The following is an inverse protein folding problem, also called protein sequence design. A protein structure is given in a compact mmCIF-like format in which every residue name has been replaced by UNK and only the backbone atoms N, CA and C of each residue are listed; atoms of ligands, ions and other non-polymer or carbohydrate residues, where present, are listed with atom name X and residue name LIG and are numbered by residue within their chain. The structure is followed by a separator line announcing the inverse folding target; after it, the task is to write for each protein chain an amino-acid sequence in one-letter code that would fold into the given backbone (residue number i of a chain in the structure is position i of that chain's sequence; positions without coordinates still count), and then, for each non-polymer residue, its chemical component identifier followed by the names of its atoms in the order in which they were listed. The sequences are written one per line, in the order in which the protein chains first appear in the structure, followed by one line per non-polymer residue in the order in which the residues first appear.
data_IF_144982952073
#
_entry.id   IF_144982952073
#
_cell.length_a   1.000
_cell.length_b   1.000
_cell.length_c   1.000
_cell.angle_alpha   90.00
_cell.angle_beta   90.00
_cell.angle_gamma   90.00
#
_symmetry.space_group_name_H-M   'P 1'
#
loop_
_entity.id
_entity.type
_entity.pdbx_description
1 polymer ?
#
# COMPACT_ATOMS: atom_id res chain seq x y z
N UNK A 1 11.89 13.23 0.11
CA UNK A 1 11.29 13.06 -0.50
C UNK A 1 10.44 13.10 -1.87
N UNK A 2 10.91 12.57 -3.14
CA UNK A 2 10.38 13.10 -4.40
C UNK A 2 9.11 13.39 -5.10
N UNK A 3 8.24 12.27 -4.10
CA UNK A 3 6.82 12.34 -4.34
C UNK A 3 6.11 12.18 -2.77
N UNK A 4 5.05 11.71 -3.19
CA UNK A 4 4.05 11.03 -1.74
C UNK A 4 4.55 12.52 -0.63
N UNK A 5 4.84 13.84 -0.57
CA UNK A 5 5.15 14.92 0.00
C UNK A 5 3.99 15.20 1.07
N UNK A 6 2.32 14.46 1.28
CA UNK A 6 1.73 14.69 1.99
C UNK A 6 2.26 13.55 3.51
N UNK A 7 3.05 12.55 2.90
CA UNK A 7 3.26 12.21 4.38
C UNK A 7 4.92 12.25 4.95
N UNK A 8 5.57 13.30 4.04
CA UNK A 8 7.17 13.79 4.42
C UNK A 8 7.03 13.66 6.12
N UNK A 9 5.94 13.97 6.98
CA UNK A 9 6.62 14.32 8.50
C UNK A 9 6.42 12.97 8.47
N UNK A 10 5.85 11.71 8.53
CA UNK A 10 5.37 10.53 8.97
C UNK A 10 5.66 9.76 7.91
N UNK A 11 6.18 8.60 7.71
CA UNK A 11 6.31 7.73 6.35
C UNK A 11 6.44 6.20 6.86
N UNK A 12 5.62 5.87 6.18
CA UNK A 12 5.90 4.49 5.89
C UNK A 12 6.53 4.12 5.05
N UNK A 13 7.28 4.53 4.21
CA UNK A 13 8.29 4.57 3.08
C UNK A 13 9.37 5.54 3.29
N UNK A 14 10.71 4.45 2.48
CA UNK A 14 11.92 5.31 2.72
C UNK A 14 12.11 6.86 1.24
N UNK A 15 12.78 7.17 0.96
CA UNK A 15 12.77 8.22 0.44
C UNK A 15 13.37 7.98 -1.04
N UNK A 16 13.80 6.76 -1.23
CA UNK A 16 14.04 6.40 -2.39
C UNK A 16 12.99 5.45 -3.42
N UNK A 17 12.14 4.80 -2.78
CA UNK A 17 10.94 4.62 -2.97
C UNK A 17 9.85 5.32 -4.00
N UNK A 18 10.23 6.61 -3.76
CA UNK A 18 9.73 8.35 -4.28
C UNK A 18 10.54 8.67 -5.36
N UNK A 19 11.39 7.80 -5.50
CA UNK A 19 11.67 8.78 -7.11
C UNK A 19 11.35 7.69 -8.23
N UNK A 20 10.43 6.67 -7.76
CA UNK A 20 9.71 5.86 -8.88
C UNK A 20 8.76 6.13 -9.09
N UNK A 21 8.63 7.24 -8.66
CA UNK A 21 7.46 8.07 -8.87
C UNK A 21 7.35 9.05 -9.61
N UNK A 22 8.41 9.42 -9.91
CA UNK A 22 8.31 11.30 -10.69
C UNK A 22 8.50 10.63 -11.96
N UNK A 23 7.01 11.35 -12.21
CA UNK A 23 6.72 11.82 -13.59
C UNK A 23 7.67 11.62 -14.78
N UNK A 24 6.98 10.97 -15.90
CA UNK A 24 6.27 10.23 -16.11
C UNK A 24 6.65 8.88 -15.42
N UNK A 25 5.41 8.32 -15.22
CA UNK A 25 5.68 6.97 -13.96
C UNK A 25 5.34 5.97 -15.21
N UNK A 26 6.45 5.00 -15.23
CA UNK A 26 6.36 4.31 -16.68
C UNK A 26 6.12 2.88 -15.36
N UNK A 27 6.99 2.53 -14.62
CA UNK A 27 6.98 1.57 -13.55
C UNK A 27 7.25 1.69 -12.35
N UNK A 28 6.22 1.07 -10.98
CA UNK A 28 6.56 1.13 -9.36
C UNK A 28 7.21 -0.41 -9.26
N UNK A 29 8.13 -0.53 -8.67
CA UNK A 29 8.39 -1.78 -8.49
C UNK A 29 8.65 -2.65 -9.58
N UNK A 30 7.73 -3.62 -9.68
CA UNK A 30 7.33 -4.56 -10.87
C UNK A 30 6.50 -4.54 -11.97
N UNK A 31 5.63 -3.21 -11.75
CA UNK A 31 4.47 -3.02 -12.15
C UNK A 31 4.20 -1.73 -13.02
N UNK A 32 4.74 -2.26 -14.23
CA UNK A 32 4.25 -1.63 -15.44
C UNK A 32 2.93 -0.52 -15.12
N UNK A 33 2.98 0.90 -15.42
CA UNK A 33 1.65 1.65 -15.74
C UNK A 33 1.34 2.04 -17.21
N UNK A 34 2.09 1.84 -18.15
CA UNK A 34 2.45 2.55 -19.17
C UNK A 34 1.78 0.78 -20.35
N UNK A 35 1.63 -0.45 -19.73
CA UNK A 35 1.63 -1.74 -20.65
C UNK A 35 0.23 -1.28 -21.66
N UNK A 36 -0.83 -0.75 -21.75
CA UNK A 36 -1.53 0.12 -22.43
C UNK A 36 -0.73 1.15 -23.42
N UNK A 37 -0.43 2.16 -22.56
CA UNK A 37 0.02 3.39 -23.29
C UNK A 37 0.65 4.06 -21.75
N UNK A 38 1.04 5.03 -21.72
CA UNK A 38 1.58 6.17 -20.93
C UNK A 38 0.00 7.09 -20.46
N UNK A 39 0.02 6.89 -19.00
CA UNK A 39 -1.28 7.39 -18.16
C UNK A 39 -1.20 8.98 -18.57
N UNK A 40 -2.02 9.73 -18.77
CA UNK A 40 -2.61 10.88 -18.77
C UNK A 40 -2.13 11.73 -17.09
N UNK A 41 -1.61 12.74 -17.48
CA UNK A 41 -1.39 13.20 -16.21
C UNK A 41 -2.27 13.66 -15.67
N UNK A 42 -3.35 13.47 -15.50
CA UNK A 42 -4.73 13.51 -14.71
C UNK A 42 -4.81 12.07 -14.10
N UNK A 43 -4.83 11.20 -14.60
CA UNK A 43 -4.82 9.97 -14.19
C UNK A 43 -3.90 9.60 -13.46
N UNK A 44 -2.16 9.73 -14.12
CA UNK A 44 -0.91 9.59 -13.19
C UNK A 44 -1.67 10.14 -11.98
N UNK A 45 -1.61 11.40 -11.86
CA UNK A 45 -2.12 11.95 -10.11
C UNK A 45 -2.41 11.65 -9.11
N UNK A 46 -3.75 10.61 -9.45
CA UNK A 46 -4.63 9.51 -8.79
C UNK A 46 -4.17 8.23 -9.04
N UNK A 47 -3.39 7.43 -9.34
CA UNK A 47 -2.80 6.39 -9.50
C UNK A 47 -1.90 6.62 -8.24
N UNK A 48 -0.60 7.81 -8.61
CA UNK A 48 -0.02 8.04 -7.37
C UNK A 48 -0.28 8.92 -5.76
N UNK A 49 -1.36 9.48 -5.71
CA UNK A 49 -2.24 9.05 -4.67
C UNK A 49 -2.29 7.95 -3.67
N UNK A 50 -3.30 7.42 -4.53
CA UNK A 50 -3.35 5.43 -4.44
C UNK A 50 -2.04 4.54 -3.80
N UNK A 51 -1.12 5.01 -4.76
CA UNK A 51 0.51 3.90 -4.46
C UNK A 51 1.43 4.80 -2.87
N UNK A 52 1.16 6.48 -3.18
CA UNK A 52 1.62 6.62 -2.08
C UNK A 52 1.21 6.89 -0.81
N UNK A 53 -0.59 5.97 -0.52
CA UNK A 53 -1.42 6.07 0.78
C UNK A 53 -1.07 4.76 1.11
N UNK A 54 -0.56 3.30 -0.22
CA UNK A 54 -0.56 2.29 0.24
C UNK A 54 1.00 2.31 0.75
N UNK A 55 2.20 2.74 0.39
CA UNK A 55 3.30 2.75 0.76
C UNK A 55 3.59 3.61 1.84
N UNK A 56 3.46 5.16 1.67
CA UNK A 56 3.94 5.99 3.17
C UNK A 56 3.06 5.71 3.76
N UNK A 57 1.84 6.19 3.65
CA UNK A 57 0.70 6.55 5.00
C UNK A 57 0.81 5.64 6.06
N UNK A 58 1.11 6.81 7.33
CA UNK A 58 1.02 5.68 8.46
C UNK A 58 -0.32 5.30 9.26
N UNK A 59 -1.25 5.77 8.61
CA UNK A 59 -2.41 5.39 9.07
C UNK A 59 -2.81 4.13 8.07
N UNK A 60 -2.44 3.52 7.06
CA UNK A 60 -2.41 2.49 5.87
C UNK A 60 -2.64 0.82 7.14
N UNK A 61 -1.79 1.46 7.95
CA UNK A 61 -2.00 0.10 8.64
C UNK A 61 -2.87 -0.25 9.82
N UNK A 62 -4.23 0.74 9.24
CA UNK A 62 -5.52 0.56 10.17
C UNK A 62 -6.43 -0.12 9.86
N UNK A 63 -6.11 -0.81 8.55
CA UNK A 63 -7.03 -1.34 7.28
C UNK A 63 -6.05 -2.53 6.65
N UNK A 64 -5.19 -2.79 7.37
CA UNK A 64 -4.14 -3.79 7.07
C UNK A 64 -4.98 -5.30 7.15
N UNK A 65 -4.75 -6.25 5.78
CA UNK A 65 -5.55 -7.56 5.66
C UNK A 65 -5.54 -8.86 6.40
N UNK A 66 -6.30 -8.67 7.57
CA UNK A 66 -5.37 -9.96 8.85
C UNK A 66 -5.46 -11.37 8.13
N UNK A 67 -5.52 -11.88 6.48
CA UNK A 67 -5.41 -12.68 5.80
C UNK A 67 -4.06 -12.46 5.50
N UNK A 68 -3.52 -11.40 4.59
CA UNK A 68 -2.96 -11.17 4.06
C UNK A 68 -2.18 -9.57 3.98
N UNK A 69 -1.49 -10.03 4.90
CA UNK A 69 -0.58 -8.09 5.89
C UNK A 69 -0.13 -7.68 4.58
N UNK A 70 0.02 -7.90 3.36
CA UNK A 70 0.67 -7.17 2.32
C UNK A 70 -0.51 -6.32 1.55
N UNK A 71 -1.77 -6.38 1.56
CA UNK A 71 -2.66 -5.92 1.19
C UNK A 71 -3.71 -5.59 1.91
N UNK A 72 -4.54 -4.35 1.97
CA UNK A 72 -6.06 -3.96 2.07
C UNK A 72 -6.71 -4.89 2.22
N UNK A 73 -8.29 -4.19 3.28
CA UNK A 73 -9.01 -4.70 3.48
C UNK A 73 -10.15 -3.48 4.04
N UNK A 74 -11.13 -3.16 3.03
CA UNK A 74 -12.19 -2.30 3.73
C UNK A 74 -11.71 -1.14 3.96
N UNK A 75 -10.65 -0.32 3.40
CA UNK A 75 -10.62 0.86 3.26
C UNK A 75 -11.30 2.06 2.86
N UNK A 76 -12.10 2.57 3.54
CA UNK A 76 -13.12 3.46 3.42
C UNK A 76 -13.05 4.50 2.68
N UNK A 77 -13.01 4.69 1.47
CA UNK A 77 -12.53 6.13 0.55
C UNK A 77 -14.05 6.75 0.36
N UNK A 78 -13.76 8.21 -0.20
CA UNK A 78 -14.59 8.87 -0.42
C UNK A 78 -15.72 8.74 -2.20
N UNK A 79 -16.78 8.40 -2.20
CA UNK A 79 -16.91 8.30 -3.19
C UNK A 79 -16.79 9.57 -3.95
N UNK A 80 -17.16 10.67 -3.76
CA UNK A 80 -15.90 11.86 -4.78
C UNK A 80 -14.88 11.60 -5.17
N UNK A 81 -13.79 10.98 -4.39
CA UNK A 81 -12.74 10.93 -4.69
C UNK A 81 -12.79 9.69 -6.18
N UNK A 82 -13.30 8.72 -5.74
CA UNK A 82 -13.58 7.77 -7.05
C UNK A 82 -14.09 8.67 -8.08
N UNK A 83 -15.03 9.29 -7.69
CA UNK A 83 -15.91 9.62 -9.05
C UNK A 83 -14.48 10.56 -10.01
N UNK A 84 -13.93 11.07 -9.44
CA UNK A 84 -12.71 12.45 -9.74
C UNK A 84 -11.67 11.21 -10.46
N UNK A 85 -11.46 10.52 -9.44
CA UNK A 85 -10.38 9.69 -10.25
C UNK A 85 -10.75 8.75 -11.16
N UNK A 86 -12.08 8.88 -12.14
CA UNK A 86 -12.54 8.01 -12.88
C UNK A 86 -12.50 8.71 -13.78
N UNK A 87 -13.52 10.18 -13.43
CA UNK A 87 -13.48 11.09 -14.76
C UNK A 87 -12.24 11.90 -15.29
N UNK A 88 -10.90 11.18 -13.88
CA UNK A 88 -9.62 11.59 -15.00
C UNK A 88 -9.22 10.47 -15.72
N UNK A 89 -9.46 9.17 -15.24
CA UNK A 89 -8.87 8.40 -16.09
C UNK A 89 -9.88 7.72 -17.57
N UNK A 90 -10.87 8.40 -17.61
CA UNK A 90 -12.30 7.69 -18.65
C UNK A 90 -11.67 7.04 -20.44
N UNK A 91 -10.97 8.47 -20.38
CA UNK A 91 -10.45 8.24 -21.77
C UNK A 91 -8.81 7.32 -21.66
N UNK A 92 -8.14 7.54 -20.58
CA UNK A 92 -6.83 6.52 -20.48
C UNK A 92 -7.18 4.53 -20.80
N UNK A 93 -6.00 3.91 -21.24
CA UNK A 93 -6.41 2.54 -21.41
C UNK A 93 -6.02 1.59 -20.12
N UNK A 94 -6.67 0.58 -20.21
CA UNK A 94 -6.62 -0.55 -19.22
C UNK A 94 -6.60 -1.76 -19.82
N UNK A 95 -5.65 -2.53 -19.63
CA UNK A 95 -6.23 -4.16 -20.17
C UNK A 95 -6.72 -4.86 -19.10
N UNK A 96 -6.52 -4.67 -17.76
CA UNK A 96 -6.91 -5.43 -16.28
C UNK A 96 -8.43 -4.55 -15.67
N UNK A 97 -9.13 -5.12 -15.18
CA UNK A 97 -10.41 -4.81 -14.42
C UNK A 97 -9.77 -4.27 -12.46
N UNK A 98 -8.77 -5.89 -12.50
CA UNK A 98 -8.14 -5.40 -11.37
C UNK A 98 -7.25 -5.52 -11.34
N UNK A 99 -5.96 -5.07 -10.81
CA UNK A 99 -4.66 -4.81 -11.14
C UNK A 99 -3.93 -5.62 -10.29
N UNK A 100 -4.69 -6.29 -9.22
CA UNK A 100 -3.95 -7.41 -8.72
C UNK A 100 -3.89 -8.55 -9.34
N UNK A 101 -4.68 -8.85 -10.13
CA UNK A 101 -5.10 -10.42 -10.35
C UNK A 101 -5.12 -10.68 -12.17
N UNK A 102 -6.09 -9.59 -12.85
CA UNK A 102 -5.92 -9.93 -14.06
C UNK A 102 -4.74 -9.80 -15.29
N UNK A 103 -3.45 -9.06 -14.80
CA UNK A 103 -2.65 -9.39 -15.57
C UNK A 103 -1.67 -10.89 -15.47
N UNK A 104 -0.79 -11.05 -16.88
CA UNK A 104 0.11 -12.18 -16.55
C UNK A 104 1.52 -11.36 -16.15
N UNK A 105 1.97 -12.37 -15.40
CA UNK A 105 3.73 -11.88 -14.75
C UNK A 105 4.16 -12.69 -15.25
N UNK A 106 6.11 -12.49 -15.63
CA UNK A 106 6.88 -12.63 -15.75
C UNK A 106 8.11 -11.73 -15.40
N UNK A 107 9.14 -12.54 -16.32
CA UNK A 107 10.37 -12.05 -15.31
C UNK A 107 10.89 -10.17 -15.91
N UNK A 108 10.12 -9.69 -16.56
CA UNK A 108 9.78 -8.47 -17.43
C UNK A 108 8.30 -7.71 -16.78
N UNK A 109 8.11 -8.10 -15.76
CA UNK A 109 6.66 -7.42 -14.66
C UNK A 109 5.59 -7.90 -15.79
N UNK A 110 4.20 -7.24 -15.66
CA UNK A 110 2.97 -7.46 -16.28
C UNK A 110 2.64 -7.18 -17.38
N UNK A 111 1.80 -7.96 -17.56
CA UNK A 111 1.55 -7.68 -18.93
C UNK A 111 0.11 -8.37 -19.37
N UNK A 112 -0.49 -7.41 -20.43
CA UNK A 112 -2.26 -7.57 -20.88
C UNK A 112 -2.54 -9.89 -20.79
N UNK A 113 -3.58 -9.89 -20.52
CA UNK A 113 -4.12 -10.95 -21.29
C UNK A 113 -5.40 -10.66 -22.34
N UNK A 114 -5.57 -9.49 -22.53
CA UNK A 114 -7.13 -8.86 -23.29
C UNK A 114 -6.26 -7.53 -24.12
N UNK A 115 -7.53 -7.27 -24.81
CA UNK A 115 -6.93 -5.62 -25.34
C UNK A 115 -7.18 -4.79 -24.51
N UNK A 116 -6.16 -3.70 -24.61
CA UNK A 116 -6.20 -2.70 -24.06
C UNK A 116 -7.50 -1.97 -24.52
N UNK A 117 -8.75 -1.30 -23.58
CA UNK A 117 -10.09 -0.22 -23.73
C UNK A 117 -9.97 0.33 -22.74
N UNK A 118 -10.46 2.00 -22.97
CA UNK A 118 -10.88 3.21 -22.26
C UNK A 118 -11.30 2.65 -20.90
N UNK A 119 -11.03 2.89 -19.82
CA UNK A 119 -11.26 3.15 -18.33
C UNK A 119 -13.13 3.04 -18.55
N UNK A 120 -13.62 3.86 -19.12
CA UNK A 120 -14.83 4.06 -18.75
C UNK A 120 -15.68 3.09 -19.97
N UNK A 121 -14.89 2.13 -21.00
CA UNK A 121 -15.84 0.76 -21.10
C UNK A 121 -14.88 -0.28 -19.76
N UNK A 122 -13.87 -0.06 -18.97
CA UNK A 122 -13.68 -1.38 -18.29
C UNK A 122 -14.27 -1.22 -16.85
N UNK A 123 -15.38 0.48 -16.50
CA UNK A 123 -15.34 -0.12 -15.03
C UNK A 123 -17.02 1.61 -16.13
N UNK A 124 -18.27 0.79 -15.12
CA UNK A 124 -19.40 1.75 -14.88
C UNK A 124 -19.13 3.15 -14.64
N UNK A 125 -18.26 2.98 -13.10
CA UNK A 125 -18.61 4.83 -12.63
C UNK A 125 -17.21 4.71 -12.07
N UNK A 126 -17.10 5.84 -11.09
CA UNK A 126 -15.78 5.75 -10.32
C UNK A 126 -15.82 4.93 -8.66
N UNK A 127 -17.21 4.40 -8.49
CA UNK A 127 -17.84 3.21 -7.53
C UNK A 127 -17.31 1.78 -8.20
N UNK A 128 -17.42 1.38 -9.30
CA UNK A 128 -16.89 0.14 -9.79
C UNK A 128 -15.84 0.31 -9.80
N UNK A 129 -14.72 1.57 -10.41
CA UNK A 129 -13.45 1.68 -10.75
C UNK A 129 -12.62 1.28 -9.26
N UNK A 130 -13.15 2.09 -8.08
CA UNK A 130 -12.47 1.59 -6.68
C UNK A 130 -13.14 0.04 -5.97
N UNK A 131 -13.95 -0.46 -6.30
CA UNK A 131 -14.27 -1.55 -5.93
C UNK A 131 -13.16 -2.79 -6.41
N UNK A 132 -13.21 -2.55 -7.83
CA UNK A 132 -12.60 -3.35 -8.54
C UNK A 132 -10.78 -3.10 -8.75
N UNK A 133 -10.38 -2.12 -9.07
CA UNK A 133 -9.11 -2.11 -9.50
C UNK A 133 -8.34 -3.08 -8.55
N UNK A 134 -8.04 -2.29 -7.19
CA UNK A 134 -7.37 -3.04 -6.05
C UNK A 134 -8.58 -4.25 -5.40
N UNK A 135 -9.12 -4.84 -6.03
CA UNK A 135 -9.77 -5.77 -5.62
C UNK A 135 -10.50 -5.29 -4.17
N UNK A 136 -10.81 -6.19 -2.95
CA UNK A 136 -11.31 -5.43 -1.64
C UNK A 136 -10.80 -4.15 -0.70
N UNK A 137 -9.44 -3.94 -1.68
CA UNK A 137 -8.83 -3.10 -0.59
C UNK A 137 -10.13 -1.66 -0.22
N UNK A 138 -10.53 -1.02 -1.02
CA UNK A 138 -11.33 -0.08 -1.40
C UNK A 138 -12.50 -0.28 -0.79
N UNK A 139 -12.97 0.27 0.06
CA UNK A 139 -14.54 0.66 0.25
C UNK A 139 -15.57 1.56 0.00
N UNK A 140 -15.91 2.50 -0.96
CA UNK A 140 -16.41 3.83 -1.58
C UNK A 140 -17.64 3.86 -0.19
N UNK A 141 -17.29 5.05 0.14
CA UNK A 141 -18.32 5.36 1.19
C UNK A 141 -18.97 7.04 1.15
N UNK A 142 -19.94 7.44 1.37
CA UNK A 142 -20.84 8.71 1.08
C UNK A 142 -21.13 9.27 2.38
N UNK A 143 -20.35 8.64 3.55
CA UNK A 143 -20.40 9.40 4.54
C UNK A 143 -19.82 10.56 4.77
N UNK A 144 -20.16 11.94 4.83
CA UNK A 144 -19.53 13.34 4.84
C UNK A 144 -18.07 12.76 6.46
N UNK A 145 -17.37 13.28 6.07
CA UNK A 145 -16.04 13.23 7.65
C UNK A 145 -15.96 11.70 8.31
N UNK A 146 -16.13 10.81 6.83
CA UNK A 146 -16.24 9.04 7.70
C UNK A 146 -15.61 8.55 6.26
N UNK A 147 -14.30 8.97 5.25
CA UNK A 147 -13.98 8.39 4.38
C UNK A 147 -12.60 9.25 3.96
N UNK A 148 -11.56 8.82 3.27
CA UNK A 148 -10.67 9.49 3.07
C UNK A 148 -10.13 10.07 1.76
N UNK A 149 -9.85 10.59 1.18
CA UNK A 149 -9.62 11.47 0.16
C UNK A 149 -8.04 10.99 -0.37
N UNK A 150 -7.42 10.81 0.18
CA UNK A 150 -5.83 10.58 -0.04
C UNK A 150 -5.50 12.28 -0.06
N UNK A 151 -5.94 12.56 1.15
CA UNK A 151 -5.35 14.65 0.82
C UNK A 151 -5.11 14.61 2.30
N UNK A 152 -4.66 16.54 2.82
CA UNK A 152 -4.40 17.02 3.76
C UNK A 152 -5.37 16.73 5.03
N UNK A 153 -7.15 16.35 4.46
CA UNK A 153 -7.84 16.54 5.47
C UNK A 153 -8.06 15.49 6.18
N UNK A 154 -6.96 13.95 5.43
CA UNK A 154 -7.60 12.51 6.09
C UNK A 154 -7.12 12.25 7.36
N UNK A 155 -5.94 13.17 8.19
CA UNK A 155 -5.74 12.79 9.85
C UNK A 155 -6.77 13.52 10.09
N UNK A 156 -7.59 14.54 9.93
CA UNK A 156 -8.36 15.28 10.65
C UNK A 156 -10.12 14.15 11.04
N UNK A 157 -10.49 13.20 9.53
CA UNK A 157 -11.20 12.70 9.61
C UNK A 157 -11.15 10.98 9.81
N UNK A 158 -9.87 10.83 10.73
CA UNK A 158 -9.38 9.36 10.92
C UNK A 158 -10.21 8.77 12.19
N UNK A 159 -10.18 10.01 12.87
CA UNK A 159 -10.63 9.36 14.50
C UNK A 159 -12.23 9.12 14.56
N UNK A 160 -12.57 9.86 13.42
CA UNK A 160 -14.35 9.59 12.70
C UNK A 160 -14.44 8.66 12.29
N UNK A 161 -13.85 7.96 11.47
CA UNK A 161 -13.79 6.82 10.80
C UNK A 161 -12.94 5.62 11.76
N UNK A 162 -12.12 5.58 12.65
CA UNK A 162 -11.62 4.20 13.48
C UNK A 162 -12.77 4.25 14.86
N UNK A 163 -13.15 5.64 15.42
CA UNK A 163 -14.11 5.81 16.68
C UNK A 163 -15.34 6.21 16.30
N UNK A 164 -16.35 5.73 15.20
CA UNK A 164 -17.84 6.05 14.78
C UNK A 164 -18.77 6.28 16.16
N UNK A 165 -18.62 7.23 16.97
CA UNK A 165 -19.41 7.77 18.08
C UNK A 165 -20.70 7.64 17.65
N UNK A 166 -21.53 6.71 18.51
CA UNK A 166 -22.91 6.68 17.73
C UNK A 166 -23.58 8.12 18.06
N UNK A 167 -23.56 8.75 16.87
CA UNK A 167 -24.03 9.90 16.44
C UNK A 167 -25.77 9.72 16.52
N UNK A 168 -26.19 9.63 17.81
CA UNK A 168 -27.65 9.37 17.85
C UNK A 168 -27.63 9.74 19.44
N UNK A 169 -28.22 11.08 19.61
CA UNK A 169 -28.60 11.56 21.16
C UNK A 169 -29.67 10.65 21.84
N UNK A 170 -29.17 9.99 22.40
CA UNK A 170 -31.03 9.45 23.32
C UNK A 170 -29.60 9.01 25.29
N UNK A 171 -30.32 10.67 25.56
CA UNK A 171 -29.92 10.54 27.47
C UNK A 171 -29.56 9.13 28.49
N UNK A 172 -28.78 9.25 29.22
CA UNK A 172 -28.53 8.97 29.88
C UNK A 172 -27.52 6.96 30.04
N UNK A 173 -26.34 7.23 30.23
CA UNK A 173 -25.68 6.30 31.64
C UNK A 173 -24.41 6.62 30.71
N UNK A 174 -23.62 7.34 32.68
CA UNK A 174 -22.30 7.41 32.64
C UNK A 174 -21.43 5.77 32.22
N UNK A 175 -20.78 5.86 31.36
CA UNK A 175 -19.35 5.30 31.52
C UNK A 175 -18.77 5.47 30.03
N UNK A 176 -18.70 6.70 30.04
CA UNK A 176 -17.26 6.60 28.57
C UNK A 176 -16.51 5.44 29.16
N UNK A 177 -16.51 4.49 27.81
CA UNK A 177 -15.34 3.20 27.80
C UNK A 177 -14.64 4.01 26.91
N UNK A 178 -13.45 4.69 27.08
CA UNK A 178 -12.58 5.50 26.03
C UNK A 178 -12.53 4.22 24.75
N UNK A 179 -12.10 5.18 23.04
CA UNK A 179 -12.04 3.99 22.26
C UNK A 179 -10.36 3.54 22.26
N UNK A 180 -10.31 1.80 22.15
CA UNK A 180 -9.24 1.16 22.39
C UNK A 180 -8.46 1.85 21.11
N UNK A 181 -8.02 2.52 21.15
CA UNK A 181 -6.96 3.45 19.79
C UNK A 181 -5.63 1.96 20.51
N UNK A 182 -6.23 1.11 19.44
CA UNK A 182 -5.55 0.13 18.43
C UNK A 182 -4.27 0.93 18.42
N UNK A 183 -3.14 2.11 19.00
CA UNK A 183 -1.95 1.80 18.76
C UNK A 183 -1.73 0.67 18.92
N UNK A 184 -1.51 -0.34 17.70
CA UNK A 184 -0.29 -0.92 17.29
C UNK A 184 1.25 -0.49 17.53
N UNK A 185 1.25 -0.76 18.56
CA UNK A 185 2.88 -0.66 19.32
C UNK A 185 3.72 0.28 18.80
N UNK A 186 3.81 1.44 18.79
CA UNK A 186 4.98 2.30 18.40
C UNK A 186 5.64 2.96 19.50
N UNK A 187 5.19 2.69 20.65
CA UNK A 187 5.74 3.17 22.02
C UNK A 187 6.31 2.25 22.72
N UNK A 188 7.02 1.24 23.11
CA UNK A 188 7.89 0.33 23.23
C UNK A 188 8.96 -0.28 22.13
N UNK A 189 9.89 1.12 21.66
CA UNK A 189 11.13 0.78 21.55
C UNK A 189 11.95 2.30 22.09
N UNK A 190 11.81 2.21 23.67
CA UNK A 190 13.23 2.83 24.48
C UNK A 190 14.45 2.28 23.97
N UNK A 191 15.33 2.76 23.38
CA UNK A 191 16.54 2.50 23.23
C UNK A 191 17.63 2.12 24.15
N UNK A 192 17.64 0.53 24.88
CA UNK A 192 18.22 0.28 25.77
C UNK A 192 18.37 -1.17 25.68
N UNK A 193 20.23 -1.09 25.46
CA UNK A 193 20.66 -2.69 25.15
C UNK A 193 20.86 -3.38 25.61
N UNK A 194 21.42 -4.13 24.57
CA UNK A 194 22.15 -6.19 25.37
C UNK A 194 21.22 -7.29 25.02
N UNK A 195 20.70 -7.30 23.64
CA UNK A 195 20.88 -8.58 23.57
C UNK A 195 21.17 -9.05 21.83
N UNK A 196 22.84 -9.49 21.34
CA UNK A 196 23.18 -9.47 20.16
C UNK A 196 24.18 -10.45 19.67
N UNK A 197 24.11 -11.40 21.04
CA UNK A 197 25.02 -12.32 20.66
C UNK A 197 24.65 -13.93 21.49
N UNK A 198 24.47 -14.56 20.64
CA UNK A 198 23.98 -15.93 20.56
C UNK A 198 23.55 -16.45 19.51
N UNK A 199 22.72 -15.81 18.59
CA UNK A 199 22.08 -16.31 17.05
C UNK A 199 23.67 -16.27 15.94
N UNK A 200 24.39 -14.81 15.90
CA UNK A 200 25.01 -15.16 14.88
C UNK A 200 26.23 -16.03 15.18
N UNK A 201 26.75 -15.84 16.57
CA UNK A 201 27.81 -16.77 16.96
C UNK A 201 27.62 -18.22 16.18
N UNK A 202 26.70 -18.75 16.07
CA UNK A 202 26.52 -20.26 16.25
C UNK A 202 26.03 -20.32 14.50
N UNK A 203 25.73 -19.71 13.76
CA UNK A 203 25.94 -19.08 12.43
C UNK A 203 27.29 -19.52 11.69
N UNK A 204 27.73 -18.47 12.21
CA UNK A 204 29.07 -18.17 11.39
C UNK A 204 30.09 -19.44 11.79
N UNK A 205 29.95 -20.12 13.12
CA UNK A 205 30.69 -21.66 13.36
C UNK A 205 30.41 -22.44 12.78
N UNK A 206 29.39 -22.85 11.97
CA UNK A 206 28.74 -23.93 11.52
C UNK A 206 29.45 -23.58 9.38
N UNK A 207 29.27 -22.19 9.30
CA UNK A 207 30.02 -22.01 7.99
C UNK A 207 31.67 -22.11 8.02
N UNK A 208 32.28 -21.65 9.01
CA UNK A 208 33.58 -21.70 9.26
C UNK A 208 33.73 -23.36 9.46
N UNK A 209 33.35 -24.28 10.03
CA UNK A 209 33.88 -25.53 9.86
C UNK A 209 33.67 -26.06 8.96
N UNK A 210 32.25 -25.88 8.10
CA UNK A 210 31.73 -26.29 7.02
C UNK A 210 33.12 -26.04 6.20
N UNK A 211 33.75 -24.86 5.62
CA UNK A 211 34.73 -24.30 4.49
C UNK A 211 35.82 -25.07 5.56
N UNK A 212 36.06 -25.26 6.44
CA UNK A 212 37.45 -26.22 6.97
C UNK A 212 37.28 -27.42 6.57
N UNK A 213 36.54 -28.32 6.65
CA UNK A 213 36.57 -29.53 5.97
C UNK A 213 36.81 -30.31 4.11
N UNK A 214 35.92 -28.60 3.68
CA UNK A 214 36.20 -28.06 2.27
C UNK A 214 37.49 -28.68 1.87
N UNK A 215 38.66 -27.48 2.40
CA UNK A 215 39.87 -27.15 2.71
C UNK A 215 40.97 -28.58 2.61
N UNK A 216 40.23 -29.19 3.25
CA UNK A 216 41.10 -30.33 3.59
C UNK A 216 40.57 -31.78 2.52
N UNK A 217 39.36 -31.88 1.69
CA UNK A 217 39.28 -32.54 0.96
C UNK A 217 39.72 -31.79 -0.12
N UNK A 218 40.38 -30.89 -0.46
CA UNK A 218 40.27 -30.38 -1.78
C UNK A 218 42.01 -30.39 -1.53
N UNK A 219 42.70 -30.79 -0.14
CA UNK A 219 44.17 -31.35 -0.12
C UNK A 219 43.89 -32.14 -0.59
N UNK A 220 43.43 -33.08 -0.35
CA UNK A 220 43.52 -35.16 0.03
C UNK A 220 43.34 -35.15 -1.67
N UNK A 221 42.56 -34.51 -2.45
CA UNK A 221 42.74 -34.76 -4.04
C UNK A 221 43.81 -34.05 -4.93
N UNK A 222 44.53 -33.89 -4.49
CA UNK A 222 45.67 -32.37 -5.05
C UNK A 222 46.94 -33.15 -4.75
N UNK A 223 47.03 -34.18 -3.65
CA UNK A 223 48.41 -35.35 -3.60
C UNK A 223 48.70 -36.03 -4.34
#
# INVERSE_FOLDING_TARGET
MKECHLYSNASCCFANFTEELVSPVTKVENTKWDVCQQLSDRCETYMKRVECFYRCSPQAAHWMNPSYTAGFLNVPICVNFCDSWYDACKDDLTCAKNWLTDFKWDNDGNHCQHDCVPYSKMYTDGTDMCQSMWGPSFSPSSSEGRCLRMDDQDDTVLSHILCPSSSSKSAASDQEEPCHQSSLILDEISPDQEIWDSLLVSSLFAIVSKLAKWTEYVAYLAG
#
